data_IF_672836832882
#
_entry.id   IF_672836832882
#
_cell.length_a   1.000
_cell.length_b   1.000
_cell.length_c   1.000
_cell.angle_alpha   90.00
_cell.angle_beta   90.00
_cell.angle_gamma   90.00
#
_symmetry.space_group_name_H-M   'P 1'
#
loop_
_entity.id
_entity.type
_entity.pdbx_description
1 polymer ?
#
# COMPACT_ATOMS: atom_id res chain seq x y z
N UNK A 1 -5.51 23.39 -78.28
CA UNK A 1 -6.21 21.86 -77.73
C UNK A 1 -4.66 21.81 -77.64
N UNK A 2 -4.22 21.17 -76.36
CA UNK A 2 -3.55 21.14 -75.21
C UNK A 2 -2.15 19.93 -76.28
N UNK A 3 -1.28 20.44 -76.56
CA UNK A 3 0.03 19.76 -77.12
C UNK A 3 0.32 18.70 -75.67
N UNK A 4 0.21 17.45 -75.52
CA UNK A 4 1.12 16.64 -74.41
C UNK A 4 2.12 15.82 -75.07
N UNK A 5 3.69 16.15 -75.01
CA UNK A 5 4.85 15.90 -75.12
C UNK A 5 4.89 14.65 -74.32
N UNK A 6 5.21 13.14 -74.74
CA UNK A 6 5.77 12.28 -74.38
C UNK A 6 6.98 12.34 -73.95
N UNK A 7 7.60 12.12 -72.45
CA UNK A 7 8.44 11.93 -72.28
C UNK A 7 9.45 10.71 -71.27
N UNK A 8 8.68 9.53 -71.83
CA UNK A 8 8.96 8.33 -71.44
C UNK A 8 9.44 7.53 -72.45
N UNK A 9 11.02 7.63 -72.51
CA UNK A 9 11.85 6.61 -73.46
C UNK A 9 12.13 5.18 -72.69
N UNK A 10 10.98 4.53 -72.49
CA UNK A 10 10.96 3.32 -72.15
C UNK A 10 10.87 2.00 -73.28
N UNK A 11 11.54 1.37 -73.62
CA UNK A 11 11.59 0.06 -74.21
C UNK A 11 10.91 -0.61 -73.74
N UNK A 12 9.98 -1.57 -74.64
CA UNK A 12 8.93 -2.44 -74.23
C UNK A 12 9.24 -3.82 -73.94
N UNK A 13 9.46 -3.49 -72.39
CA UNK A 13 9.92 -5.21 -71.62
C UNK A 13 9.11 -6.18 -72.16
N UNK A 14 10.06 -7.28 -72.64
CA UNK A 14 9.01 -8.58 -72.82
C UNK A 14 8.91 -9.21 -71.55
N UNK A 15 7.38 -9.44 -71.43
CA UNK A 15 7.25 -10.04 -70.27
C UNK A 15 7.30 -11.66 -70.57
N UNK A 16 8.42 -12.37 -70.43
CA UNK A 16 8.34 -13.83 -70.86
C UNK A 16 7.35 -14.78 -69.53
N UNK A 17 6.25 -15.60 -69.76
CA UNK A 17 5.54 -15.90 -69.12
C UNK A 17 5.87 -16.97 -67.93
N UNK A 18 5.30 -16.28 -66.90
CA UNK A 18 5.42 -17.29 -65.43
C UNK A 18 5.30 -18.68 -65.90
N UNK A 19 6.05 -19.72 -65.58
CA UNK A 19 5.81 -21.02 -65.75
C UNK A 19 5.01 -21.66 -64.02
N UNK A 20 4.04 -22.48 -64.54
CA UNK A 20 3.37 -23.05 -62.75
C UNK A 20 3.95 -22.91 -61.79
N UNK A 21 3.73 -22.15 -60.98
CA UNK A 21 3.67 -22.28 -59.63
C UNK A 21 3.62 -23.51 -58.48
N UNK A 22 4.87 -24.12 -58.97
CA UNK A 22 4.19 -25.75 -57.75
C UNK A 22 3.71 -25.54 -56.56
N UNK A 23 2.91 -26.35 -56.22
CA UNK A 23 2.32 -25.98 -54.50
C UNK A 23 2.80 -26.29 -53.46
N UNK A 24 2.73 -25.34 -52.56
CA UNK A 24 3.63 -24.82 -51.58
C UNK A 24 3.60 -25.83 -50.47
N UNK A 25 4.54 -26.94 -50.11
CA UNK A 25 4.44 -27.72 -49.43
C UNK A 25 3.58 -27.43 -48.27
N UNK A 26 2.69 -28.08 -47.61
CA UNK A 26 2.09 -27.89 -46.68
C UNK A 26 3.17 -28.29 -45.26
N UNK A 27 3.86 -26.59 -44.40
CA UNK A 27 4.48 -26.83 -43.89
C UNK A 27 3.85 -28.07 -42.77
N UNK A 28 4.59 -29.28 -41.99
CA UNK A 28 4.74 -29.88 -41.23
C UNK A 28 3.73 -29.10 -39.77
N UNK A 29 3.20 -29.61 -39.20
CA UNK A 29 2.91 -29.19 -37.98
C UNK A 29 3.41 -28.68 -36.92
N UNK A 30 3.93 -27.59 -36.58
CA UNK A 30 5.05 -26.88 -35.44
C UNK A 30 4.95 -27.78 -34.37
N UNK A 31 5.99 -28.20 -33.78
CA UNK A 31 6.21 -29.01 -32.82
C UNK A 31 6.55 -28.52 -31.34
N UNK A 32 6.06 -28.27 -29.98
CA UNK A 32 6.08 -28.00 -29.08
C UNK A 32 7.74 -28.22 -28.62
N UNK A 33 8.48 -26.97 -28.52
CA UNK A 33 10.27 -27.72 -28.15
C UNK A 33 10.04 -28.02 -26.38
N UNK A 34 8.83 -27.70 -25.79
CA UNK A 34 9.08 -28.41 -24.25
C UNK A 34 8.12 -29.36 -24.45
N UNK A 35 6.46 -29.08 -24.21
CA UNK A 35 5.62 -30.85 -24.05
C UNK A 35 5.45 -31.42 -24.97
N UNK A 36 6.17 -31.38 -26.36
CA UNK A 36 6.52 -32.03 -27.35
C UNK A 36 5.05 -32.02 -28.43
N UNK A 37 4.33 -31.27 -27.82
CA UNK A 37 2.62 -31.86 -28.83
C UNK A 37 2.94 -30.73 -29.98
N UNK A 38 1.76 -31.07 -31.23
CA UNK A 38 1.78 -30.50 -32.13
C UNK A 38 0.84 -29.11 -32.26
N UNK A 39 0.81 -28.47 -33.56
CA UNK A 39 0.08 -27.70 -33.26
C UNK A 39 0.34 -26.05 -32.67
N UNK A 40 1.34 -26.25 -31.53
CA UNK A 40 1.40 -25.04 -31.19
C UNK A 40 3.84 -24.45 -30.70
N UNK A 41 3.99 -23.54 -30.56
CA UNK A 41 5.44 -23.16 -30.54
C UNK A 41 5.54 -23.36 -28.96
N UNK A 42 6.63 -23.25 -28.32
CA UNK A 42 7.16 -23.04 -27.13
C UNK A 42 6.81 -21.89 -26.54
N UNK A 43 6.91 -20.71 -27.29
CA UNK A 43 6.01 -19.18 -26.63
C UNK A 43 4.60 -19.37 -26.17
N UNK A 44 3.78 -20.40 -27.59
CA UNK A 44 2.47 -20.18 -27.20
C UNK A 44 2.07 -21.54 -26.40
N UNK A 45 2.82 -21.96 -25.84
CA UNK A 45 2.67 -23.51 -24.97
C UNK A 45 1.54 -22.91 -23.35
N UNK A 46 0.48 -23.62 -23.57
CA UNK A 46 -0.54 -23.72 -22.37
C UNK A 46 -0.20 -25.25 -21.63
N UNK A 47 0.72 -25.83 -21.76
CA UNK A 47 0.91 -26.83 -20.42
C UNK A 47 0.56 -26.78 -19.06
N UNK A 48 -0.72 -27.60 -18.90
CA UNK A 48 -1.12 -27.47 -17.47
C UNK A 48 -0.05 -27.29 -16.14
N UNK A 49 1.06 -28.18 -16.33
CA UNK A 49 1.94 -28.16 -15.63
C UNK A 49 2.94 -26.32 -15.75
N UNK A 50 3.11 -25.92 -16.42
CA UNK A 50 3.15 -24.70 -16.54
C UNK A 50 2.49 -23.24 -16.03
N UNK A 51 0.94 -23.71 -16.35
CA UNK A 51 -0.03 -23.04 -16.22
C UNK A 51 -0.51 -22.60 -14.29
N UNK A 52 -0.56 -24.36 -13.89
CA UNK A 52 -0.54 -24.49 -12.66
C UNK A 52 0.48 -23.97 -11.64
N UNK A 53 2.32 -23.44 -11.89
CA UNK A 53 2.84 -23.02 -11.63
C UNK A 53 2.70 -20.97 -11.68
N UNK A 54 2.41 -20.71 -12.61
CA UNK A 54 1.75 -19.25 -12.67
C UNK A 54 0.77 -18.94 -12.14
N UNK A 55 -0.09 -20.04 -12.24
CA UNK A 55 -1.54 -19.72 -11.22
C UNK A 55 -0.93 -19.39 -9.61
N UNK A 56 -0.13 -20.95 -9.61
CA UNK A 56 0.75 -20.35 -8.18
C UNK A 56 1.36 -19.37 -7.27
N UNK A 57 2.27 -18.57 -8.70
CA UNK A 57 3.39 -18.08 -8.30
C UNK A 57 1.87 -16.39 -7.85
N UNK A 58 0.93 -16.77 -8.60
CA UNK A 58 0.18 -15.42 -8.43
C UNK A 58 -0.38 -15.41 -7.20
N UNK A 59 -0.78 -16.75 -7.34
CA UNK A 59 -1.95 -16.87 -5.62
C UNK A 59 -0.85 -16.27 -4.52
N UNK A 60 0.38 -16.72 -4.58
CA UNK A 60 1.67 -16.76 -3.42
C UNK A 60 1.68 -14.91 -3.83
N UNK A 61 2.06 -14.58 -4.74
CA UNK A 61 2.13 -12.66 -4.80
C UNK A 61 0.90 -12.43 -4.02
N UNK A 62 -0.43 -12.89 -4.40
CA UNK A 62 -1.38 -11.75 -3.93
C UNK A 62 -1.87 -12.34 -2.21
N UNK A 63 -1.34 -12.68 -1.93
CA UNK A 63 -1.26 -13.31 -0.36
C UNK A 63 -0.30 -12.67 0.59
N UNK A 64 0.64 -12.00 -0.57
CA UNK A 64 2.42 -11.12 -0.30
C UNK A 64 2.74 -11.75 1.36
N UNK A 65 3.37 -13.18 1.07
CA UNK A 65 4.00 -13.59 2.12
C UNK A 65 5.31 -13.07 2.00
N UNK A 66 6.18 -13.20 3.17
CA UNK A 66 8.05 -12.83 2.79
C UNK A 66 8.66 -13.04 1.42
N UNK A 67 8.93 -12.37 1.18
CA UNK A 67 9.68 -11.96 0.10
C UNK A 67 10.55 -13.30 -0.35
N UNK A 68 11.35 -13.41 0.37
CA UNK A 68 12.46 -14.33 0.48
C UNK A 68 11.50 -15.47 -0.08
N UNK A 69 10.35 -16.00 0.41
CA UNK A 69 9.58 -17.38 0.05
C UNK A 69 9.16 -17.56 -1.08
N UNK A 70 9.07 -16.50 -2.11
CA UNK A 70 8.75 -16.78 -3.13
C UNK A 70 9.84 -17.01 -3.73
N UNK A 71 11.37 -16.32 -3.88
CA UNK A 71 12.80 -16.43 -4.53
C UNK A 71 12.94 -17.89 -3.90
N UNK A 72 12.49 -18.42 -3.05
CA UNK A 72 12.91 -19.94 -2.91
C UNK A 72 12.41 -20.66 -3.57
N UNK A 73 11.19 -20.44 -3.58
CA UNK A 73 10.19 -21.56 -4.54
C UNK A 73 10.70 -21.52 -5.75
N UNK A 74 10.89 -20.29 -6.16
CA UNK A 74 11.22 -19.86 -7.90
C UNK A 74 12.34 -20.75 -8.12
N UNK A 75 13.30 -20.20 -6.63
CA UNK A 75 14.32 -21.75 -7.01
C UNK A 75 14.60 -23.03 -7.14
N UNK A 76 13.35 -23.68 -7.02
CA UNK A 76 12.98 -24.98 -6.76
C UNK A 76 12.96 -24.94 -8.35
N UNK A 77 12.31 -24.26 -9.13
CA UNK A 77 11.34 -24.63 -10.61
C UNK A 77 12.76 -24.87 -11.58
N UNK A 78 12.85 -25.62 -12.24
CA UNK A 78 13.14 -25.57 -13.61
C UNK A 78 13.70 -24.47 -14.69
N UNK A 79 14.80 -24.40 -15.58
CA UNK A 79 14.87 -23.17 -15.89
C UNK A 79 13.98 -22.78 -17.17
N UNK A 80 13.75 -24.20 -17.69
CA UNK A 80 12.62 -24.36 -19.07
C UNK A 80 11.11 -23.55 -18.64
N UNK A 81 10.92 -24.29 -17.80
CA UNK A 81 9.66 -23.85 -16.74
C UNK A 81 9.38 -22.34 -16.45
N UNK A 82 10.48 -21.93 -15.81
CA UNK A 82 10.71 -20.80 -15.64
C UNK A 82 11.03 -19.63 -16.77
N UNK A 83 11.29 -19.39 -18.16
CA UNK A 83 11.13 -19.03 -18.84
C UNK A 83 9.76 -18.60 -19.26
N UNK A 84 9.06 -19.90 -19.59
CA UNK A 84 7.82 -19.82 -20.16
C UNK A 84 6.69 -19.22 -19.37
N UNK A 85 7.08 -19.40 -17.38
CA UNK A 85 6.53 -18.52 -16.75
C UNK A 85 6.92 -17.42 -16.90
N UNK A 86 7.71 -16.37 -16.95
CA UNK A 86 7.97 -15.15 -16.94
C UNK A 86 7.27 -14.44 -18.04
N UNK A 87 7.33 -14.92 -19.12
CA UNK A 87 6.50 -14.74 -20.93
C UNK A 87 5.48 -14.59 -20.77
N UNK A 88 4.74 -15.09 -19.83
CA UNK A 88 3.29 -15.57 -19.07
C UNK A 88 3.34 -14.63 -18.21
N UNK A 89 3.72 -14.24 -17.42
CA UNK A 89 3.66 -13.61 -15.74
C UNK A 89 4.17 -12.14 -15.86
N UNK A 90 5.41 -11.46 -16.84
CA UNK A 90 5.17 -10.39 -16.72
C UNK A 90 5.17 -10.19 -18.44
N UNK A 91 4.38 -10.71 -19.32
CA UNK A 91 4.40 -10.53 -20.71
C UNK A 91 5.27 -10.25 -21.48
N UNK A 92 6.42 -10.18 -20.66
CA UNK A 92 7.66 -10.37 -21.83
C UNK A 92 7.82 -11.11 -23.16
N UNK A 93 8.75 -10.59 -24.05
CA UNK A 93 9.10 -11.63 -24.94
C UNK A 93 9.60 -12.58 -24.09
N UNK A 94 9.68 -13.86 -24.97
CA UNK A 94 10.11 -14.92 -24.28
C UNK A 94 11.33 -15.15 -24.80
N UNK A 95 12.65 -15.26 -24.02
CA UNK A 95 13.99 -15.53 -23.82
C UNK A 95 14.72 -16.27 -23.21
N UNK A 96 15.72 -16.84 -24.10
CA UNK A 96 16.58 -17.96 -23.20
C UNK A 96 17.41 -17.71 -22.31
N UNK A 97 16.79 -16.78 -21.24
CA UNK A 97 17.06 -16.43 -19.96
C UNK A 97 17.73 -17.67 -19.15
N UNK A 98 19.33 -17.37 -18.17
CA UNK A 98 19.66 -18.43 -17.12
C UNK A 98 18.48 -18.69 -16.26
N UNK A 99 19.27 -19.34 -15.59
CA UNK A 99 18.19 -19.43 -14.12
C UNK A 99 17.98 -18.02 -13.28
N UNK A 100 19.24 -18.14 -13.03
CA UNK A 100 19.73 -16.92 -12.18
C UNK A 100 18.90 -15.53 -12.73
N UNK A 101 19.11 -15.01 -14.18
CA UNK A 101 18.07 -14.16 -14.86
C UNK A 101 16.69 -14.18 -14.82
N UNK A 102 16.44 -15.06 -14.98
CA UNK A 102 14.78 -15.52 -14.26
C UNK A 102 14.48 -14.93 -13.11
N UNK A 103 14.80 -15.97 -12.27
CA UNK A 103 14.95 -15.19 -10.79
C UNK A 103 15.09 -13.69 -10.84
N UNK A 104 15.72 -13.08 -11.18
CA UNK A 104 16.28 -11.73 -11.08
C UNK A 104 15.26 -11.19 -11.84
N UNK A 105 14.44 -11.39 -12.79
CA UNK A 105 13.39 -10.49 -13.16
C UNK A 105 12.40 -10.64 -12.78
N UNK A 106 11.95 -11.84 -12.27
CA UNK A 106 10.69 -12.22 -11.35
C UNK A 106 11.11 -11.22 -9.98
N UNK A 107 12.24 -11.26 -9.37
CA UNK A 107 12.22 -10.84 -7.93
C UNK A 107 12.04 -8.62 -8.11
N UNK A 108 12.48 -8.46 -9.15
CA UNK A 108 12.50 -6.82 -9.88
C UNK A 108 10.50 -6.67 -10.24
N UNK A 109 9.72 -7.69 -10.78
CA UNK A 109 8.64 -7.28 -11.14
C UNK A 109 7.92 -7.64 -9.62
N UNK A 110 8.14 -8.63 -9.12
CA UNK A 110 7.10 -8.75 -7.68
C UNK A 110 7.72 -7.50 -6.89
N UNK A 111 8.86 -7.44 -6.42
CA UNK A 111 9.19 -6.01 -5.60
C UNK A 111 8.46 -5.17 -6.04
N UNK A 112 8.47 -4.41 -7.36
CA UNK A 112 7.59 -3.71 -7.57
C UNK A 112 5.94 -3.62 -7.18
N UNK A 113 5.48 -4.69 -7.30
CA UNK A 113 3.97 -5.51 -6.85
C UNK A 113 4.23 -4.74 -4.89
N UNK A 114 4.95 -5.49 -4.65
CA UNK A 114 5.06 -5.43 -2.94
C UNK A 114 5.31 -3.94 -2.49
N UNK A 115 6.35 -3.02 -2.96
CA UNK A 115 6.20 -1.21 -3.11
C UNK A 115 5.24 -0.97 -2.89
N UNK A 116 4.18 -0.96 -4.29
CA UNK A 116 2.88 -0.62 -4.33
C UNK A 116 2.03 -0.86 -3.74
N UNK A 117 1.80 -1.92 -2.87
CA UNK A 117 0.79 -2.38 -1.96
C UNK A 117 1.49 -1.77 -0.54
N UNK A 118 2.74 -1.57 -0.25
CA UNK A 118 3.20 -1.22 0.78
C UNK A 118 2.73 0.52 0.95
N UNK A 119 2.77 0.82 -0.29
CA UNK A 119 2.55 2.60 -0.28
C UNK A 119 0.78 2.36 -0.23
N UNK A 120 0.36 1.77 -0.35
CA UNK A 120 -1.58 1.69 -0.47
C UNK A 120 -1.54 1.57 0.94
N UNK A 121 -0.90 0.57 1.42
CA UNK A 121 -1.39 0.11 3.10
C UNK A 121 -0.39 1.37 3.97
N UNK A 122 0.49 2.05 3.71
CA UNK A 122 0.54 3.66 4.40
C UNK A 122 -0.23 4.51 4.28
N UNK A 123 -0.29 4.67 2.81
CA UNK A 123 -1.55 6.29 2.76
C UNK A 123 -2.75 5.64 3.61
N UNK A 124 -3.37 4.17 3.78
CA UNK A 124 -4.90 3.72 4.17
C UNK A 124 -4.48 3.94 5.80
N UNK A 125 -3.24 3.11 6.54
CA UNK A 125 -2.81 3.36 8.05
C UNK A 125 -2.86 4.89 8.20
N UNK A 126 -1.98 5.79 7.54
CA UNK A 126 -1.85 7.09 7.83
C UNK A 126 -2.91 7.72 7.76
N UNK A 127 -3.95 7.50 7.02
CA UNK A 127 -5.71 8.48 6.64
C UNK A 127 -6.21 7.58 7.97
N UNK A 128 -6.33 6.37 8.15
CA UNK A 128 -7.17 6.11 9.46
C UNK A 128 -6.54 6.65 10.71
N UNK A 129 -5.40 6.79 10.89
CA UNK A 129 -4.43 7.25 12.16
C UNK A 129 -5.62 9.04 12.21
N UNK A 130 -4.87 9.41 10.62
CA UNK A 130 -5.30 11.06 10.72
C UNK A 130 -6.90 10.90 11.16
N UNK A 131 -7.72 10.29 10.32
CA UNK A 131 -9.23 10.42 11.01
C UNK A 131 -9.55 9.89 12.61
N UNK A 132 -8.66 9.96 13.45
CA UNK A 132 -8.61 9.79 14.92
C UNK A 132 -9.68 8.35 15.33
N UNK A 133 -10.43 7.32 14.27
CA UNK A 133 -11.64 6.58 14.50
C UNK A 133 -11.03 5.01 15.51
N UNK A 134 -9.21 4.86 15.01
CA UNK A 134 -9.33 3.63 16.02
C UNK A 134 -8.82 3.56 17.30
N UNK A 135 -8.04 4.28 17.51
CA UNK A 135 -7.38 4.80 18.48
C UNK A 135 -7.84 5.18 19.77
N UNK A 136 -9.08 6.37 20.12
CA UNK A 136 -9.20 7.24 20.79
C UNK A 136 -10.15 6.35 21.90
N UNK A 137 -10.76 4.85 21.64
CA UNK A 137 -11.15 3.96 22.16
C UNK A 137 -11.05 3.68 23.24
N UNK A 138 -9.20 3.03 22.91
CA UNK A 138 -8.46 2.92 24.40
C UNK A 138 -7.89 4.11 24.89
N UNK A 139 -8.80 4.49 25.91
CA UNK A 139 -8.63 5.26 27.24
C UNK A 139 -7.65 5.25 27.92
N UNK A 140 -6.44 4.17 27.50
CA UNK A 140 -5.69 4.15 27.80
C UNK A 140 -4.43 3.37 26.45
N UNK A 141 -3.48 4.06 26.82
CA UNK A 141 -2.64 4.23 25.63
C UNK A 141 -1.76 2.81 26.12
N UNK A 142 -1.55 2.84 27.02
CA UNK A 142 -0.29 2.19 27.90
C UNK A 142 -0.82 0.57 27.67
N UNK A 143 -2.08 0.36 27.12
CA UNK A 143 -2.60 -1.08 26.57
C UNK A 143 -2.03 -1.45 25.22
N UNK A 144 -1.48 -0.67 24.37
CA UNK A 144 -1.40 -0.48 22.68
C UNK A 144 -0.71 -1.86 22.87
N UNK A 145 0.80 -2.42 23.15
CA UNK A 145 1.73 -3.08 23.39
C UNK A 145 0.58 -4.33 23.15
N UNK A 146 0.32 -4.79 24.64
CA UNK A 146 -0.35 -5.79 24.57
C UNK A 146 -1.75 -6.21 23.95
N UNK A 147 -2.78 -5.25 23.50
CA UNK A 147 -3.58 -5.45 22.67
C UNK A 147 -2.90 -6.01 20.99
N UNK A 148 -2.02 -5.13 20.70
CA UNK A 148 -1.48 -5.93 19.26
C UNK A 148 -0.56 -7.07 19.35
N UNK A 149 -0.32 -7.25 20.35
CA UNK A 149 0.82 -8.95 20.67
C UNK A 149 -1.01 -9.97 20.89
N UNK A 150 -2.10 -9.70 21.21
CA UNK A 150 -3.03 -10.36 21.46
C UNK A 150 -3.74 -10.57 19.86
N UNK A 151 -3.82 -9.40 19.61
CA UNK A 151 -3.98 -9.46 17.53
C UNK A 151 -3.35 -10.17 17.09
N UNK A 152 -2.05 -10.36 17.30
CA UNK A 152 -0.59 -10.95 16.53
C UNK A 152 -1.01 -12.93 16.77
N UNK A 153 -1.26 -13.22 18.58
CA UNK A 153 -1.61 -14.47 18.92
C UNK A 153 -2.86 -15.16 18.15
N UNK A 154 -3.64 -13.85 17.33
CA UNK A 154 -5.39 -15.00 16.44
C UNK A 154 -4.40 -15.71 15.63
N UNK A 155 -3.37 -15.61 14.68
CA UNK A 155 -2.53 -16.10 13.44
C UNK A 155 -1.80 -17.17 14.42
N UNK A 156 -2.02 -18.07 13.42
CA UNK A 156 -0.76 -19.06 13.85
C UNK A 156 0.66 -18.21 13.52
N UNK A 157 1.52 -18.65 14.69
CA UNK A 157 2.97 -18.34 14.40
C UNK A 157 3.87 -18.96 13.18
N UNK A 158 4.44 -18.49 12.73
CA UNK A 158 5.66 -19.18 11.42
C UNK A 158 6.12 -18.39 11.43
N UNK A 159 7.25 -18.73 10.29
CA UNK A 159 8.58 -18.19 9.88
C UNK A 159 8.08 -16.66 9.14
N UNK A 160 6.88 -16.63 8.66
CA UNK A 160 6.25 -15.74 8.15
C UNK A 160 5.48 -14.89 8.92
N UNK A 161 5.06 -15.13 10.11
CA UNK A 161 4.31 -14.47 11.08
C UNK A 161 4.77 -14.53 12.13
N UNK A 162 6.08 -13.98 12.66
CA UNK A 162 6.59 -14.13 13.71
C UNK A 162 6.09 -13.46 15.23
N UNK A 163 6.22 -13.50 16.40
CA UNK A 163 5.86 -12.72 17.43
C UNK A 163 6.39 -11.37 17.46
N UNK A 164 5.62 -10.62 17.59
CA UNK A 164 5.85 -9.23 18.05
C UNK A 164 6.87 -9.11 18.65
N UNK A 165 7.94 -8.62 18.13
CA UNK A 165 9.31 -8.28 18.76
C UNK A 165 9.06 -6.59 19.85
N UNK A 166 9.29 -6.80 21.37
CA UNK A 166 9.50 -5.43 21.91
C UNK A 166 10.09 -3.97 20.91
N UNK A 167 10.81 -4.16 20.00
CA UNK A 167 11.40 -2.63 19.61
C UNK A 167 9.99 -2.47 18.37
N UNK A 168 9.40 -3.46 17.99
CA UNK A 168 8.18 -3.24 16.91
C UNK A 168 7.13 -2.76 17.53
N UNK A 169 6.87 -3.04 18.84
CA UNK A 169 5.64 -2.71 19.68
C UNK A 169 5.90 -0.88 19.96
N UNK A 170 7.28 -0.96 20.83
CA UNK A 170 7.93 0.59 20.77
C UNK A 170 7.50 1.41 19.03
N UNK A 171 7.34 0.82 18.42
CA UNK A 171 7.50 1.64 16.92
C UNK A 171 5.99 2.10 16.95
N UNK A 172 5.22 1.07 17.31
CA UNK A 172 3.50 0.89 16.69
C UNK A 172 3.19 1.86 17.59
N UNK A 173 3.64 2.11 19.41
CA UNK A 173 3.08 2.78 20.27
C UNK A 173 3.55 4.40 19.86
N UNK A 174 4.57 4.81 19.06
CA UNK A 174 5.58 5.78 18.41
C UNK A 174 4.75 6.15 17.22
N UNK A 175 4.43 5.39 16.28
CA UNK A 175 3.01 5.98 14.95
C UNK A 175 2.08 6.07 15.58
N UNK A 176 1.59 5.43 16.70
CA UNK A 176 -0.08 5.84 17.20
C UNK A 176 0.11 7.23 17.93
N UNK A 177 0.99 7.44 18.77
CA UNK A 177 1.23 8.69 19.29
C UNK A 177 1.63 10.26 18.81
N UNK A 178 2.10 10.03 17.52
CA UNK A 178 2.72 11.08 16.18
C UNK A 178 1.64 11.05 15.73
N UNK A 179 0.82 10.03 15.39
CA UNK A 179 0.22 9.68 14.17
C UNK A 179 0.83 9.88 12.66
N UNK A 180 2.23 9.37 12.24
CA UNK A 180 3.13 9.64 11.53
C UNK A 180 4.05 8.16 11.17
N UNK A 181 3.53 7.72 9.98
CA UNK A 181 4.27 6.02 9.63
C UNK A 181 5.53 6.54 9.37
N UNK A 182 6.92 6.19 9.50
CA UNK A 182 8.11 6.40 8.64
C UNK A 182 8.19 5.54 7.49
N UNK A 183 8.22 6.58 6.38
CA UNK A 183 8.17 6.31 5.26
C UNK A 183 9.33 4.50 4.68
N UNK A 184 10.11 4.36 5.33
CA UNK A 184 11.48 3.74 5.22
C UNK A 184 11.11 1.72 5.78
N UNK A 185 10.23 2.14 6.32
CA UNK A 185 9.78 0.69 6.78
C UNK A 185 9.34 -0.66 6.15
N UNK A 186 9.61 -1.70 6.77
CA UNK A 186 9.32 -3.25 5.31
C UNK A 186 8.30 -2.93 5.35
N UNK A 187 7.93 -3.81 4.45
CA UNK A 187 6.47 -4.27 4.06
C UNK A 187 5.40 -4.88 4.80
N UNK A 188 6.01 -5.95 5.40
CA UNK A 188 5.31 -7.12 6.51
C UNK A 188 5.11 -6.15 7.70
N UNK A 189 5.97 -5.74 8.01
CA UNK A 189 5.37 -4.38 9.25
C UNK A 189 4.50 -3.69 8.87
N UNK A 190 4.79 -2.89 7.66
CA UNK A 190 3.68 -1.73 7.32
C UNK A 190 2.19 -2.37 7.53
N UNK A 191 1.88 -3.57 6.80
CA UNK A 191 1.17 -4.21 6.37
C UNK A 191 0.05 -4.87 7.66
N UNK A 192 1.30 -5.13 8.57
CA UNK A 192 0.71 -6.08 9.76
C UNK A 192 0.19 -4.48 10.95
N UNK A 193 0.99 -3.72 10.99
CA UNK A 193 0.37 -2.26 11.54
C UNK A 193 -1.04 -1.87 10.88
N UNK A 194 -1.32 -1.94 9.65
CA UNK A 194 -2.03 -1.51 8.82
C UNK A 194 -3.65 -2.67 9.22
N UNK A 195 -3.11 -3.85 9.36
CA UNK A 195 -4.41 -4.68 9.58
C UNK A 195 -4.69 -4.96 10.72
N UNK A 196 -3.92 -4.19 12.07
CA UNK A 196 -4.22 -4.10 13.45
C UNK A 196 -4.96 -2.67 13.68
N UNK A 197 -4.73 -2.03 12.87
CA UNK A 197 -5.67 -0.73 12.99
C UNK A 197 -6.71 -0.63 12.17
N UNK A 198 -6.69 -1.79 11.21
CA UNK A 198 -8.17 -1.51 11.15
C UNK A 198 -8.62 -3.02 11.65
N UNK A 199 -8.57 -3.81 12.43
CA UNK A 199 -9.06 -4.69 13.13
C UNK A 199 -9.73 -3.96 14.24
N UNK A 200 -8.82 -3.15 14.93
CA UNK A 200 -9.26 -2.03 15.78
C UNK A 200 -10.42 -1.43 15.49
N UNK A 201 -10.76 -0.82 14.08
CA UNK A 201 -11.37 0.38 13.56
C UNK A 201 -12.77 -0.83 13.70
N UNK A 202 -12.82 -1.97 12.95
CA UNK A 202 -13.87 -2.82 13.02
C UNK A 202 -14.34 -3.06 14.31
N UNK A 203 -13.41 -3.37 15.66
CA UNK A 203 -14.23 -3.97 16.90
C UNK A 203 -14.79 -2.57 17.57
N UNK A 204 -14.26 -1.10 17.34
CA UNK A 204 -14.85 -0.29 17.38
C UNK A 204 -16.32 -0.07 17.05
N UNK A 205 -16.79 -0.63 15.75
CA UNK A 205 -17.87 -0.45 15.45
C UNK A 205 -18.53 -1.31 15.34
N UNK A 206 -18.27 -2.48 15.75
CA UNK A 206 -19.15 -3.36 16.82
C UNK A 206 -19.79 -3.14 17.86
N UNK A 207 -18.75 -2.42 18.70
CA UNK A 207 -18.79 -2.48 20.33
C UNK A 207 -19.45 -0.81 20.21
N UNK A 208 -19.97 0.19 19.08
CA UNK A 208 -20.52 1.08 19.74
C UNK A 208 -21.84 0.99 19.41
N UNK A 209 -22.29 1.83 20.38
CA UNK A 209 -24.37 1.99 20.68
C UNK A 209 -24.84 2.44 19.22
N UNK A 210 -26.22 1.71 18.64
CA UNK A 210 -26.55 1.88 17.41
C UNK A 210 -27.29 3.89 17.42
N UNK A 211 -26.74 4.63 18.29
CA UNK A 211 -27.12 6.00 17.97
C UNK A 211 -26.55 7.19 17.87
N UNK A 212 -25.39 6.75 17.06
CA UNK A 212 -24.26 7.61 16.44
C UNK A 212 -24.45 8.71 14.93
N UNK A 213 -25.62 9.42 15.23
CA UNK A 213 -25.97 10.04 13.87
C UNK A 213 -24.88 11.42 13.79
N UNK A 214 -24.21 11.54 15.42
CA UNK A 214 -22.73 12.41 15.48
C UNK A 214 -21.75 11.80 15.13
N UNK A 215 -21.25 12.07 13.60
CA UNK A 215 -19.27 12.02 13.25
C UNK A 215 -19.24 13.01 14.44
N UNK A 216 -19.04 13.26 15.71
CA UNK A 216 -18.66 13.93 16.87
C UNK A 216 -16.85 13.53 16.95
N UNK A 217 -16.31 14.21 16.33
CA UNK A 217 -14.79 13.94 16.59
C UNK A 217 -14.88 14.35 18.23
N UNK A 218 -14.47 13.52 18.92
CA UNK A 218 -14.22 13.82 20.12
C UNK A 218 -12.53 13.42 20.54
N UNK A 219 -12.12 14.88 19.72
CA UNK A 219 -10.26 15.46 20.04
C UNK A 219 -9.97 14.49 21.76
N UNK A 220 -8.61 13.91 21.08
CA UNK A 220 -7.89 13.59 22.72
C UNK A 220 -7.62 14.68 23.59
N UNK A 221 -8.62 15.13 24.55
CA UNK A 221 -7.68 16.23 25.51
C UNK A 221 -6.58 15.41 26.48
N UNK A 222 -5.31 15.58 25.77
CA UNK A 222 -4.77 15.05 26.85
C UNK A 222 -4.36 16.01 27.59
N UNK A 223 -4.02 15.49 29.29
CA UNK A 223 -3.62 15.91 30.08
C UNK A 223 -2.02 15.69 30.31
N UNK A 224 -1.50 17.10 30.81
CA UNK A 224 -0.05 17.48 31.42
C UNK A 224 -0.05 17.99 32.29
N UNK A 225 0.76 17.25 33.60
CA UNK A 225 1.11 18.10 34.93
C UNK A 225 2.22 18.99 35.29
N UNK A 226 1.70 20.09 35.10
CA UNK A 226 3.12 21.22 35.23
C UNK A 226 2.50 21.84 36.44
N UNK A 227 3.32 22.26 37.17
CA UNK A 227 3.46 23.16 38.19
C UNK A 227 3.49 24.70 38.69
N UNK A 228 3.62 25.21 37.24
CA UNK A 228 3.63 26.09 36.94
C UNK A 228 2.75 27.29 36.50
N UNK A 229 2.35 28.46 36.89
CA UNK A 229 1.97 29.40 36.23
C UNK A 229 2.26 29.57 35.02
N UNK A 230 1.93 29.48 33.53
CA UNK A 230 2.16 29.74 32.32
C UNK A 230 1.47 31.17 31.84
N UNK A 231 2.33 32.15 31.44
CA UNK A 231 1.80 33.35 30.83
C UNK A 231 1.59 33.20 29.15
N UNK A 232 0.37 33.23 28.54
CA UNK A 232 0.10 33.16 27.37
C UNK A 232 -0.89 34.33 26.78
N UNK A 233 -0.22 34.41 25.36
CA UNK A 233 -1.15 35.72 24.80
C UNK A 233 -1.96 34.95 23.57
N UNK A 234 -3.33 35.03 24.06
CA UNK A 234 -4.07 33.87 23.84
C UNK A 234 -4.87 34.86 22.01
N UNK A 235 -4.65 34.30 21.09
CA UNK A 235 -4.66 34.93 19.74
C UNK A 235 -6.51 34.83 19.21
N UNK A 236 -7.12 34.16 20.15
CA UNK A 236 -8.90 34.05 19.62
C UNK A 236 -9.06 35.68 20.69
N UNK A 237 -8.81 35.69 22.00
CA UNK A 237 -9.26 36.59 23.25
C UNK A 237 -8.49 38.15 22.89
N UNK A 238 -7.45 37.63 22.70
CA UNK A 238 -6.35 38.49 22.38
C UNK A 238 -5.68 39.47 23.81
N UNK A 239 -5.78 38.43 24.67
CA UNK A 239 -5.49 38.96 26.07
C UNK A 239 -4.57 38.04 26.52
N UNK A 240 -3.27 38.84 27.63
CA UNK A 240 -2.49 37.97 28.03
C UNK A 240 -2.80 37.55 29.62
N UNK A 241 -3.22 36.04 29.13
CA UNK A 241 -3.18 35.68 30.42
C UNK A 241 -2.53 34.83 31.53
N UNK A 242 -2.23 34.87 32.22
CA UNK A 242 -1.88 33.93 33.37
C UNK A 242 -2.63 32.81 33.55
N UNK A 243 -2.40 31.68 33.52
CA UNK A 243 -3.58 30.52 33.89
C UNK A 243 -3.22 29.00 33.51
N UNK A 244 -3.14 28.24 34.39
CA UNK A 244 -2.77 26.95 34.27
C UNK A 244 -3.42 26.31 33.10
N UNK A 245 -4.41 27.00 32.33
CA UNK A 245 -5.42 26.06 31.60
C UNK A 245 -5.23 26.18 29.52
N UNK A 246 -4.01 26.03 29.31
CA UNK A 246 -3.63 26.15 28.49
C UNK A 246 -4.03 24.72 27.55
N UNK A 247 -4.53 25.36 26.21
CA UNK A 247 -4.61 24.54 25.04
C UNK A 247 -3.55 24.68 24.01
N UNK A 248 -2.64 23.36 23.77
CA UNK A 248 -2.17 23.22 22.62
C UNK A 248 -2.81 22.07 21.78
N UNK A 249 -2.90 22.69 20.64
CA UNK A 249 -3.55 22.36 19.31
C UNK A 249 -2.30 21.24 18.71
N UNK A 250 -2.70 20.47 17.82
CA UNK A 250 -2.30 19.65 17.14
C UNK A 250 -0.63 20.42 15.94
N UNK A 251 -0.87 21.32 15.61
CA UNK A 251 -0.03 22.20 15.29
C UNK A 251 0.82 23.01 15.76
N UNK A 252 0.61 23.29 17.37
CA UNK A 252 1.28 23.41 18.01
C UNK A 252 1.08 24.93 18.87
N UNK A 253 0.29 25.62 17.97
CA UNK A 253 -0.48 26.88 18.71
C UNK A 253 -1.27 26.64 20.53
N UNK A 254 -1.48 27.61 20.79
CA UNK A 254 -1.61 27.32 22.09
C UNK A 254 -3.13 28.72 22.36
N UNK A 255 -3.78 28.40 22.99
CA UNK A 255 -4.64 28.96 23.21
C UNK A 255 -5.21 29.14 24.93
N UNK A 256 -6.09 29.98 25.01
CA UNK A 256 -6.98 29.68 26.46
C UNK A 256 -8.49 28.83 26.37
N UNK A 257 -8.02 27.83 27.58
CA UNK A 257 -9.24 26.97 27.53
C UNK A 257 -10.58 27.43 27.20
N UNK A 258 -11.39 28.43 27.89
CA UNK A 258 -12.34 29.05 27.40
C UNK A 258 -12.43 30.09 26.19
N UNK A 259 -11.67 30.21 25.41
CA UNK A 259 -11.34 30.27 24.31
C UNK A 259 -11.66 28.93 23.25
N UNK A 260 -10.70 28.25 23.41
CA UNK A 260 -11.03 27.23 22.72
C UNK A 260 -11.82 26.30 22.72
N UNK A 261 -12.61 25.76 24.10
CA UNK A 261 -13.78 25.06 24.89
C UNK A 261 -15.00 26.11 24.12
N UNK A 262 -15.20 27.36 23.36
CA UNK A 262 -16.32 27.91 23.03
C UNK A 262 -15.93 27.67 20.84
N UNK A 263 -14.88 27.28 20.68
CA UNK A 263 -14.75 27.08 19.54
C UNK A 263 -15.02 25.90 19.03
N UNK A 264 -14.66 24.43 20.28
CA UNK A 264 -15.64 23.46 19.90
C UNK A 264 -16.92 23.45 19.91
N UNK A 265 -17.53 24.17 21.16
CA UNK A 265 -18.79 24.18 21.29
C UNK A 265 -19.80 24.74 20.22
N UNK A 266 -19.55 25.76 19.20
CA UNK A 266 -20.05 26.71 18.87
C UNK A 266 -19.88 25.92 17.20
N UNK A 267 -19.32 24.46 16.73
CA UNK A 267 -19.06 24.13 15.19
C UNK A 267 -20.15 22.85 15.30
N UNK A 268 -20.76 23.06 14.69
CA UNK A 268 -21.54 21.95 14.05
C UNK A 268 -21.17 20.85 12.93
N UNK A 269 -19.86 21.58 12.51
CA UNK A 269 -19.34 20.61 11.67
C UNK A 269 -18.14 19.85 11.90
N UNK A 270 -18.05 18.64 11.47
CA UNK A 270 -17.64 17.07 12.02
C UNK A 270 -15.45 17.60 11.56
N UNK A 271 -15.19 18.86 11.35
CA UNK A 271 -13.64 19.41 11.39
C UNK A 271 -13.64 20.21 12.65
N UNK A 272 -12.83 20.48 13.54
CA UNK A 272 -12.13 21.09 13.92
C UNK A 272 -10.88 21.49 13.45
N UNK A 273 -10.75 23.01 13.13
CA UNK A 273 -9.54 23.57 12.68
C UNK A 273 -9.18 24.80 13.91
N UNK A 274 -7.51 24.53 13.24
CA UNK A 274 -6.97 25.48 14.45
C UNK A 274 -7.12 27.47 14.03
N UNK A 275 -7.64 27.60 15.25
CA UNK A 275 -8.10 29.50 14.93
C UNK A 275 -6.79 30.15 13.82
N UNK A 276 -5.62 29.60 14.21
CA UNK A 276 -4.65 30.60 14.03
C UNK A 276 -4.29 30.07 12.34
N UNK A 277 -4.11 29.12 12.11
CA UNK A 277 -3.56 28.65 11.26
C UNK A 277 -4.40 27.99 10.22
N UNK A 278 -5.23 27.19 10.93
CA UNK A 278 -6.37 26.27 9.83
C UNK A 278 -5.91 25.34 9.77
N UNK A 279 -5.26 24.81 10.09
CA UNK A 279 -4.70 22.98 10.43
C UNK A 279 -5.71 22.53 11.29
N UNK A 280 -6.05 21.36 10.61
CA UNK A 280 -6.90 20.97 11.08
C UNK A 280 -6.28 20.19 12.43
N UNK A 281 -7.29 19.97 13.70
CA UNK A 281 -6.87 19.98 15.06
C UNK A 281 -7.64 18.52 15.28
N UNK A 282 -6.38 17.72 15.90
CA UNK A 282 -6.89 16.03 15.91
C UNK A 282 -7.01 15.69 17.78
N UNK A 283 -6.00 16.40 18.32
CA UNK A 283 -5.67 16.13 19.69
C UNK A 283 -6.02 17.74 20.09
N UNK A 284 -6.06 17.52 21.41
CA UNK A 284 -5.71 18.98 22.24
C UNK A 284 -5.23 18.44 23.44
N UNK A 285 -4.20 19.52 24.22
CA UNK A 285 -3.49 18.89 25.30
C UNK A 285 -3.92 20.25 26.10
N UNK A 286 -4.57 20.13 27.43
CA UNK A 286 -5.21 20.71 28.60
C UNK A 286 -3.93 20.28 29.50
N UNK A 287 -3.46 21.34 29.85
CA UNK A 287 -3.11 21.39 31.31
C UNK A 287 -3.97 21.64 32.13
N UNK A 288 -4.32 21.07 33.22
CA UNK A 288 -5.29 21.24 34.62
C UNK A 288 -4.63 20.94 35.39
N UNK A 289 -4.75 21.58 36.84
CA UNK A 289 -4.26 21.25 38.41
C UNK A 289 -5.89 21.11 39.00
N UNK A 290 -5.92 20.08 39.68
CA UNK A 290 -7.32 19.81 40.78
C UNK A 290 -6.76 20.58 41.85
#
# INVERSE_FOLDING_TARGET
>A
MAEIIDLTGDTPVVIHPIGPIAPKRQRAPTRCGYCKNLGHNVRSCNDPEIMNSVRQLRQMVNRFPPFQTIIDWLQTIDVNRLRIMLSKYSYTSYTKHSKKMCVDIFSVVIADQYHMEEHRNLLSAQEALHRGNVLIWTHNVENIPQLYRNYCAQFIISETNPEPTEAECAMLCNIIYTRNIPTHLQYHTVKRFYNFIVYRYAEYLRAAPANHETNEIKYIITRKHTEELTQIECPICMETKQTPNILTTTCGHQFCWDCMYTVLNKRTSQRCVCPLCRSPVYKLVQNTIS
#
